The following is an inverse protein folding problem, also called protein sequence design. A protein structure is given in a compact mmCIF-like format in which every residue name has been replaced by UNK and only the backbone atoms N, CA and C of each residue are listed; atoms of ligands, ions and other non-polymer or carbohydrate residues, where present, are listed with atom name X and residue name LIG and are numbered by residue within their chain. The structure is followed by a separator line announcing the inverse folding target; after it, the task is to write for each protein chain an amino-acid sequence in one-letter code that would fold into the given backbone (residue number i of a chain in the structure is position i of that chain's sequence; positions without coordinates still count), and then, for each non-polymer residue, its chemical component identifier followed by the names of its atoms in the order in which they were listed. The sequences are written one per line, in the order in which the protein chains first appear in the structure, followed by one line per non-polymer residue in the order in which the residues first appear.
data_IF_585088903947
#
_entry.id   IF_585088903947
#
_cell.length_a   1.000
_cell.length_b   1.000
_cell.length_c   1.000
_cell.angle_alpha   90.00
_cell.angle_beta   90.00
_cell.angle_gamma   90.00
#
_symmetry.space_group_name_H-M   'P 1'
#
loop_
_entity.id
_entity.type
_entity.pdbx_description
1 polymer ?
#
# COMPACT_ATOMS: atom_id res chain seq x y z
N UNK A 1 -12.01 98.38 5.77
CA UNK A 1 -12.03 97.97 4.29
C UNK A 1 -11.05 96.39 4.43
N UNK A 2 -11.39 95.70 3.59
CA UNK A 2 -11.25 93.69 4.12
C UNK A 2 -10.16 93.83 2.70
N UNK A 3 -9.26 93.82 3.15
CA UNK A 3 -7.79 93.46 1.68
C UNK A 3 -8.19 92.35 0.97
N UNK A 4 -8.24 92.59 -0.13
CA UNK A 4 -9.13 91.57 -1.14
C UNK A 4 -7.61 90.88 -1.64
N UNK A 5 -6.28 90.56 -0.64
CA UNK A 5 -5.38 90.26 -0.85
C UNK A 5 -5.00 89.15 -0.39
N UNK A 6 -5.80 89.25 1.03
CA UNK A 6 -5.40 88.12 1.76
C UNK A 6 -6.04 87.29 2.17
N UNK A 7 -7.73 86.89 1.87
CA UNK A 7 -8.05 85.96 1.01
C UNK A 7 -7.83 85.10 0.33
N UNK A 8 -6.89 84.86 -1.21
CA UNK A 8 -6.20 83.89 -1.84
C UNK A 8 -5.46 83.22 -0.86
N UNK A 9 -4.54 83.70 -0.06
CA UNK A 9 -3.52 82.73 0.67
C UNK A 9 -3.95 82.47 1.69
N UNK A 10 -5.13 82.30 2.13
CA UNK A 10 -5.20 81.52 3.75
C UNK A 10 -5.96 80.55 2.80
N UNK A 11 -6.50 80.75 1.66
CA UNK A 11 -7.06 79.37 0.92
C UNK A 11 -6.29 78.51 0.21
N UNK A 12 -5.07 79.36 0.08
CA UNK A 12 -4.06 78.21 -0.75
C UNK A 12 -3.42 77.77 0.55
N UNK A 13 -3.15 78.09 1.48
CA UNK A 13 -2.55 77.57 2.94
C UNK A 13 -3.20 76.24 3.58
N UNK A 14 -4.52 76.86 3.48
CA UNK A 14 -5.04 75.72 3.53
C UNK A 14 -5.61 74.35 2.72
N UNK A 15 -5.85 74.84 1.16
CA UNK A 15 -5.70 74.16 0.50
C UNK A 15 -4.24 73.12 0.26
N UNK A 16 -2.88 73.48 0.70
CA UNK A 16 -1.39 72.75 0.80
C UNK A 16 -1.48 72.03 2.27
N UNK A 17 -1.93 72.69 3.27
CA UNK A 17 -2.24 71.63 5.01
C UNK A 17 -3.43 70.55 4.39
N UNK A 18 -4.06 70.56 3.79
CA UNK A 18 -4.87 69.53 3.54
C UNK A 18 -4.80 68.57 2.41
N UNK A 19 -4.02 68.94 1.50
CA UNK A 19 -2.83 68.05 0.47
C UNK A 19 -1.80 67.20 1.21
N UNK A 20 -1.37 67.97 2.21
CA UNK A 20 -0.11 66.96 3.39
C UNK A 20 -1.01 65.81 3.93
N UNK A 21 -2.26 66.32 4.68
CA UNK A 21 -2.76 65.67 5.35
C UNK A 21 -3.45 64.84 4.49
N UNK A 22 -4.02 64.69 2.92
CA UNK A 22 -4.41 63.70 2.58
C UNK A 22 -3.04 62.54 2.23
N UNK A 23 -1.62 63.08 1.84
CA UNK A 23 -0.28 62.53 1.62
C UNK A 23 -0.55 61.58 2.51
N UNK A 24 -0.40 61.97 3.81
CA UNK A 24 0.29 61.17 5.14
C UNK A 24 -0.73 60.60 5.17
N UNK A 25 -2.18 60.38 4.77
CA UNK A 25 -3.17 59.31 5.34
C UNK A 25 -3.00 58.43 3.98
N UNK A 26 -2.96 58.89 2.77
CA UNK A 26 -2.98 57.59 2.04
C UNK A 26 -1.23 56.51 2.22
N UNK A 27 -0.18 57.45 2.36
CA UNK A 27 1.12 57.06 3.24
C UNK A 27 0.90 55.75 4.03
N UNK A 28 0.38 56.24 4.99
CA UNK A 28 -0.64 55.15 6.62
C UNK A 28 -1.32 54.18 5.92
N UNK A 29 -1.80 54.22 5.00
CA UNK A 29 -2.75 53.28 4.68
C UNK A 29 -1.58 52.37 2.93
N UNK A 30 -1.55 52.96 2.44
CA UNK A 30 -0.50 52.34 2.01
C UNK A 30 0.50 51.60 2.39
N UNK A 31 1.25 51.79 3.63
CA UNK A 31 2.01 51.69 4.33
C UNK A 31 1.48 49.67 5.43
N UNK A 32 0.33 50.32 5.80
CA UNK A 32 -0.75 49.48 6.90
C UNK A 32 -1.40 48.06 5.14
N UNK A 33 -1.39 48.50 4.35
CA UNK A 33 -2.22 47.40 3.15
C UNK A 33 -0.43 46.49 2.69
N UNK A 34 0.99 47.71 2.81
CA UNK A 34 2.14 46.45 2.57
C UNK A 34 2.53 45.57 3.94
N UNK A 35 2.60 46.22 4.94
CA UNK A 35 2.47 45.19 6.13
C UNK A 35 1.56 44.15 6.37
N UNK A 36 0.30 44.43 5.97
CA UNK A 36 -0.80 43.16 5.80
C UNK A 36 -0.46 42.71 4.57
N UNK A 37 -0.30 42.75 3.48
CA UNK A 37 -0.09 41.26 2.77
C UNK A 37 1.63 41.19 2.78
N UNK A 38 2.98 41.66 3.53
CA UNK A 38 4.10 40.89 4.03
C UNK A 38 3.37 39.97 5.05
N UNK A 39 2.83 40.31 5.81
CA UNK A 39 1.86 39.63 6.95
C UNK A 39 1.30 38.18 6.37
N UNK A 40 0.56 38.64 5.94
CA UNK A 40 -0.30 37.42 5.20
C UNK A 40 0.73 36.68 3.58
N UNK A 41 1.82 36.71 3.12
CA UNK A 41 2.55 36.48 2.22
C UNK A 41 3.44 35.72 3.28
N UNK A 42 3.79 36.10 4.20
CA UNK A 42 4.85 35.09 5.15
C UNK A 42 4.01 34.22 5.94
N UNK A 43 3.14 34.23 6.30
CA UNK A 43 2.24 33.37 7.07
C UNK A 43 1.76 32.14 6.11
N UNK A 44 1.34 32.49 4.59
CA UNK A 44 1.14 31.49 3.67
C UNK A 44 2.48 30.57 3.28
N UNK A 45 3.58 31.55 3.60
CA UNK A 45 5.17 30.44 2.93
C UNK A 45 5.66 29.61 4.10
N UNK A 46 5.17 30.18 5.50
CA UNK A 46 5.05 29.30 6.88
C UNK A 46 4.52 28.51 6.85
N UNK A 47 3.44 28.19 6.56
CA UNK A 47 1.99 27.64 6.34
C UNK A 47 2.19 26.21 4.94
N UNK A 48 2.54 26.71 3.75
CA UNK A 48 3.12 25.86 2.43
C UNK A 48 4.29 24.98 3.46
N UNK A 49 5.49 25.41 4.00
CA UNK A 49 6.85 25.39 4.40
C UNK A 49 6.07 23.88 5.71
N UNK A 50 5.29 24.30 6.22
CA UNK A 50 4.96 23.50 7.25
C UNK A 50 3.88 22.21 7.07
N UNK A 51 2.95 22.53 5.99
CA UNK A 51 2.13 21.28 4.87
C UNK A 51 3.08 20.35 4.22
N UNK A 52 4.35 20.64 3.32
CA UNK A 52 5.23 20.18 2.59
C UNK A 52 5.80 19.03 4.18
N UNK A 53 6.19 19.68 5.16
CA UNK A 53 6.95 19.16 5.89
C UNK A 53 5.83 17.82 7.04
N UNK A 54 4.96 18.29 7.05
CA UNK A 54 3.99 17.43 7.48
C UNK A 54 3.55 15.86 6.40
N UNK A 55 3.42 16.22 5.22
CA UNK A 55 3.40 15.38 4.44
C UNK A 55 4.87 14.48 3.64
N UNK A 56 5.82 15.02 4.01
CA UNK A 56 7.28 14.32 4.31
C UNK A 56 7.43 13.35 5.45
N UNK A 57 7.09 14.24 6.49
CA UNK A 57 7.10 13.07 7.37
C UNK A 57 5.83 11.55 7.33
N UNK A 58 4.80 12.27 6.85
CA UNK A 58 3.99 11.03 6.53
C UNK A 58 4.78 9.62 5.59
N UNK A 59 5.24 10.35 4.88
CA UNK A 59 5.76 9.31 3.72
C UNK A 59 6.85 8.71 4.20
N UNK A 60 7.71 9.29 5.26
CA UNK A 60 8.78 8.78 5.90
C UNK A 60 8.16 7.50 7.14
N UNK A 61 7.35 7.77 7.23
CA UNK A 61 6.48 7.07 8.80
C UNK A 61 5.71 5.68 8.11
N UNK A 62 5.06 6.16 6.63
CA UNK A 62 5.01 5.14 5.49
C UNK A 62 5.89 4.15 5.33
N UNK A 63 7.07 4.65 5.54
CA UNK A 63 8.01 3.85 4.51
C UNK A 63 8.55 2.33 5.74
N UNK A 64 8.80 3.25 7.15
CA UNK A 64 9.17 2.61 8.19
C UNK A 64 8.13 1.45 8.64
N UNK A 65 6.59 1.62 8.58
CA UNK A 65 5.64 0.93 8.92
C UNK A 65 5.44 0.17 8.15
N UNK A 66 5.32 0.25 6.61
CA UNK A 66 4.49 -0.72 5.81
C UNK A 66 5.67 -2.27 6.23
N UNK A 67 6.83 -2.27 6.55
CA UNK A 67 7.00 -3.70 6.53
C UNK A 67 6.82 -4.88 7.58
N UNK A 68 6.24 -3.65 8.93
CA UNK A 68 6.15 -4.04 10.10
C UNK A 68 5.27 -4.58 10.37
N UNK A 69 4.97 -5.45 11.56
CA UNK A 69 3.79 -6.52 12.04
C UNK A 69 2.88 -5.31 12.79
N UNK A 70 1.68 -5.23 12.30
CA UNK A 70 0.30 -4.25 13.62
C UNK A 70 -0.48 -5.26 14.53
N UNK A 71 -0.12 -6.45 13.97
CA UNK A 71 -0.95 -7.73 14.09
C UNK A 71 0.35 -8.69 13.97
N UNK A 72 0.87 -9.69 15.56
CA UNK A 72 1.66 -10.89 14.77
C UNK A 72 0.91 -11.90 13.47
N UNK A 73 2.15 -12.45 13.21
CA UNK A 73 1.91 -13.12 11.63
C UNK A 73 1.31 -14.54 12.18
N UNK A 74 0.33 -15.38 12.24
CA UNK A 74 0.07 -16.19 12.17
C UNK A 74 0.24 -17.45 11.11
N UNK A 75 0.77 -18.40 11.38
CA UNK A 75 1.18 -19.31 10.84
C UNK A 75 0.44 -20.97 10.52
N UNK A 76 0.37 -21.63 10.04
CA UNK A 76 -0.45 -22.78 10.37
C UNK A 76 0.29 -23.93 9.31
N UNK A 77 0.41 -25.16 10.47
CA UNK A 77 1.04 -26.14 9.66
C UNK A 77 0.37 -26.76 8.53
N UNK A 78 1.29 -27.18 7.50
CA UNK A 78 0.72 -27.81 6.09
C UNK A 78 0.29 -28.88 6.41
N UNK A 79 0.68 -29.95 7.38
CA UNK A 79 0.58 -31.00 7.35
C UNK A 79 -0.67 -31.15 8.40
N UNK A 80 -1.00 -30.21 9.11
CA UNK A 80 -2.18 -29.87 9.76
C UNK A 80 -3.29 -29.59 9.04
N UNK A 81 -2.72 -28.89 8.25
CA UNK A 81 -3.52 -28.58 7.54
C UNK A 81 -4.54 -29.68 6.36
N UNK A 82 -3.69 -30.37 5.55
CA UNK A 82 -3.67 -31.71 4.97
C UNK A 82 -4.99 -32.36 5.32
N UNK A 83 -4.51 -32.70 6.73
CA UNK A 83 -5.13 -33.69 7.69
C UNK A 83 -6.82 -33.01 7.55
N UNK A 84 -7.07 -31.96 7.92
CA UNK A 84 -8.33 -31.61 8.31
C UNK A 84 -9.02 -31.03 7.08
N UNK A 85 -8.33 -31.47 5.84
CA UNK A 85 -9.59 -31.67 4.14
C UNK A 85 -10.48 -30.94 4.22
N UNK A 86 -9.71 -29.20 4.84
CA UNK A 86 -10.88 -28.00 4.77
C UNK A 86 -9.60 -26.78 5.28
N UNK A 87 -10.46 -26.06 4.67
CA UNK A 87 -9.74 -24.28 5.54
C UNK A 87 -10.45 -24.36 6.81
N UNK A 88 -9.82 -23.51 7.50
CA UNK A 88 -10.51 -23.44 8.81
C UNK A 88 -9.98 -22.28 9.25
N UNK A 89 -11.22 -21.46 10.12
CA UNK A 89 -11.08 -20.36 10.82
C UNK A 89 -9.64 -20.17 11.91
N UNK A 90 -9.16 -19.01 11.61
CA UNK A 90 -8.37 -18.56 12.88
C UNK A 90 -8.65 -18.86 14.21
N UNK A 91 -10.01 -19.15 14.74
CA UNK A 91 -10.34 -19.45 15.81
C UNK A 91 -10.54 -21.02 16.14
N UNK A 92 -10.96 -21.74 15.16
CA UNK A 92 -10.88 -22.88 15.05
C UNK A 92 -9.16 -23.30 15.30
N UNK A 93 -7.77 -22.41 14.59
CA UNK A 93 -6.90 -22.97 14.33
C UNK A 93 -5.95 -22.75 15.61
N UNK A 94 -6.30 -21.70 16.28
CA UNK A 94 -5.95 -20.97 17.82
C UNK A 94 -6.46 -21.79 18.96
N UNK A 95 -7.26 -22.40 18.84
CA UNK A 95 -8.17 -22.64 19.99
C UNK A 95 -8.02 -24.31 19.76
N UNK A 96 -8.47 -24.85 18.94
CA UNK A 96 -8.86 -26.43 18.78
C UNK A 96 -7.07 -27.14 18.13
N UNK A 97 -6.42 -26.38 17.38
CA UNK A 97 -5.00 -26.39 16.97
C UNK A 97 -3.78 -26.07 17.01
N UNK A 98 -3.89 -25.55 18.47
CA UNK A 98 -2.92 -24.47 18.90
C UNK A 98 -1.40 -24.71 18.76
N UNK A 99 -1.50 -26.43 18.92
CA UNK A 99 0.13 -26.94 18.40
C UNK A 99 0.63 -26.75 17.25
N UNK A 100 -0.31 -26.40 15.91
CA UNK A 100 -0.46 -26.68 15.16
C UNK A 100 -0.14 -25.03 14.18
N UNK A 101 0.05 -24.62 15.12
CA UNK A 101 -0.09 -22.58 14.70
C UNK A 101 1.80 -21.84 15.41
N UNK A 102 2.21 -21.46 14.60
CA UNK A 102 3.40 -20.60 14.71
C UNK A 102 3.28 -18.98 14.64
N UNK A 103 3.22 -18.51 15.71
CA UNK A 103 3.11 -16.86 15.60
C UNK A 103 4.46 -16.17 15.85
N UNK A 104 4.60 -15.56 15.08
CA UNK A 104 5.73 -14.20 15.25
C UNK A 104 5.00 -13.11 15.39
N UNK A 105 5.68 -12.09 16.67
CA UNK A 105 5.66 -10.81 16.97
C UNK A 105 6.47 -10.07 16.57
N UNK A 106 7.56 -10.20 15.50
CA UNK A 106 7.89 -8.73 14.74
C UNK A 106 8.54 -10.49 13.57
N UNK A 107 8.79 -9.46 12.30
CA UNK A 107 9.29 -9.55 11.14
C UNK A 107 10.87 -10.07 11.15
N UNK A 108 11.47 -9.68 12.19
CA UNK A 108 12.91 -10.40 12.53
C UNK A 108 12.55 -11.77 12.54
N UNK A 109 11.73 -12.34 13.37
CA UNK A 109 11.58 -14.03 13.46
C UNK A 109 10.97 -14.53 12.89
N UNK A 110 10.49 -14.10 11.82
CA UNK A 110 9.95 -14.68 10.49
C UNK A 110 11.31 -14.94 9.59
N UNK A 111 11.73 -14.39 9.57
CA UNK A 111 13.22 -14.14 8.60
C UNK A 111 14.36 -14.95 9.38
N UNK A 112 14.63 -14.95 10.74
CA UNK A 112 15.56 -16.23 11.39
C UNK A 112 14.76 -17.09 11.10
N UNK A 113 13.18 -17.38 10.71
CA UNK A 113 12.68 -18.74 10.81
C UNK A 113 13.24 -19.54 9.49
N UNK A 114 12.98 -18.80 8.38
CA UNK A 114 13.04 -18.89 7.14
C UNK A 114 14.51 -19.60 6.95
N UNK A 115 15.43 -19.84 7.25
CA UNK A 115 16.58 -20.82 7.58
C UNK A 115 16.25 -21.76 7.52
N UNK A 116 14.94 -22.54 8.35
CA UNK A 116 14.52 -24.35 8.13
C UNK A 116 13.48 -24.18 8.28
N UNK A 117 12.08 -23.28 7.86
CA UNK A 117 11.30 -23.17 7.74
C UNK A 117 10.92 -22.70 6.49
N UNK A 118 9.80 -23.30 5.94
CA UNK A 118 9.32 -22.49 4.74
C UNK A 118 7.98 -21.82 5.05
N UNK A 119 7.87 -20.60 4.45
CA UNK A 119 6.69 -19.63 4.59
C UNK A 119 5.97 -19.55 3.42
N UNK A 120 4.87 -20.33 3.17
CA UNK A 120 4.14 -20.06 2.30
C UNK A 120 2.52 -19.09 2.29
N UNK A 121 2.62 -17.85 1.76
CA UNK A 121 1.85 -17.11 1.57
C UNK A 121 0.19 -17.71 0.30
N UNK A 122 -0.75 -17.80 1.08
CA UNK A 122 -2.06 -18.41 0.19
C UNK A 122 -2.60 -17.45 -0.19
N UNK A 123 -2.87 -16.34 -1.48
CA UNK A 123 -3.84 -15.01 -1.58
C UNK A 123 -4.48 -15.71 -2.50
N UNK A 124 -5.88 -15.88 -2.27
CA UNK A 124 -6.95 -16.71 -2.83
C UNK A 124 -8.22 -15.44 -2.92
N UNK A 125 -9.08 -15.83 -3.45
CA UNK A 125 -10.69 -15.27 -3.38
C UNK A 125 -11.86 -15.66 -2.44
N UNK A 126 -12.34 -14.74 -1.76
CA UNK A 126 -13.76 -15.59 -1.20
C UNK A 126 -14.66 -16.01 -2.38
N UNK A 127 -15.21 -17.28 -2.56
CA UNK A 127 -16.30 -17.17 -2.85
C UNK A 127 -18.02 -17.89 -2.54
N UNK A 128 -17.76 -17.27 -1.51
CA UNK A 128 -19.04 -17.32 -0.93
C UNK A 128 -18.67 -16.22 0.67
N UNK A 129 -20.49 -16.17 1.23
CA UNK A 129 -20.09 -14.48 2.21
C UNK A 129 -19.57 -15.04 3.87
N UNK A 130 -20.15 -16.19 4.13
CA UNK A 130 -19.56 -16.72 5.46
C UNK A 130 -17.90 -17.78 5.13
N UNK A 131 -17.58 -18.44 4.62
CA UNK A 131 -16.66 -18.98 4.47
C UNK A 131 -16.28 -18.85 2.66
N UNK A 132 -14.87 -19.05 2.97
CA UNK A 132 -13.70 -18.16 1.75
C UNK A 132 -13.87 -19.93 0.57
N UNK A 133 -14.50 -20.89 1.15
CA UNK A 133 -14.08 -21.96 0.06
C UNK A 133 -15.29 -23.32 0.89
N UNK A 134 -16.56 -23.13 0.66
CA UNK A 134 -17.83 -23.89 0.97
C UNK A 134 -17.55 -25.00 0.90
N UNK A 135 -17.00 -25.00 -0.74
CA UNK A 135 -17.03 -26.93 -1.38
C UNK A 135 -15.52 -27.47 -1.35
N UNK A 136 -14.66 -26.75 -0.63
CA UNK A 136 -12.78 -27.06 -0.81
C UNK A 136 -12.49 -26.81 -2.46
N UNK A 137 -12.88 -26.63 -3.11
CA UNK A 137 -12.06 -25.92 -4.42
C UNK A 137 -10.51 -25.43 -4.44
N UNK A 138 -10.48 -24.61 -3.47
CA UNK A 138 -9.52 -23.80 -2.83
C UNK A 138 -8.50 -24.61 -2.55
N UNK A 139 -9.32 -25.36 -1.24
CA UNK A 139 -8.34 -26.22 -0.45
C UNK A 139 -7.41 -27.41 -1.35
N UNK A 140 -8.46 -27.54 -2.33
CA UNK A 140 -7.39 -28.68 -2.87
C UNK A 140 -6.78 -28.68 -4.03
N UNK A 141 -6.87 -27.38 -4.79
CA UNK A 141 -5.86 -26.33 -5.17
C UNK A 141 -4.18 -26.48 -4.11
N UNK A 142 -4.20 -25.59 -3.05
CA UNK A 142 -3.19 -25.05 -1.98
C UNK A 142 -2.51 -26.52 -1.88
N UNK A 143 -3.33 -27.79 -1.74
CA UNK A 143 -2.37 -29.20 -1.16
C UNK A 143 -2.01 -29.02 -2.19
N UNK A 144 -2.64 -29.79 -3.66
CA UNK A 144 -1.76 -30.31 -4.64
C UNK A 144 -0.22 -28.81 -5.00
N UNK A 145 -0.84 -27.64 -4.88
CA UNK A 145 0.55 -27.01 -5.34
C UNK A 145 1.43 -26.88 -4.46
N UNK A 146 1.06 -27.51 -3.48
CA UNK A 146 2.28 -26.98 -2.27
C UNK A 146 2.84 -28.20 -2.38
N UNK A 147 2.46 -30.18 -3.00
CA UNK A 147 2.82 -30.96 -2.83
C UNK A 147 3.58 -31.12 -4.29
N UNK A 148 2.98 -30.66 -4.92
CA UNK A 148 4.07 -30.12 -6.62
C UNK A 148 5.38 -29.47 -6.35
N UNK A 149 4.67 -28.04 -5.28
CA UNK A 149 6.37 -27.20 -4.98
C UNK A 149 7.29 -28.13 -4.39
N UNK A 150 7.12 -28.75 -3.26
CA UNK A 150 7.39 -30.04 -2.59
C UNK A 150 8.51 -30.57 -3.30
N UNK A 151 7.96 -31.44 -4.25
CA UNK A 151 8.46 -32.75 -4.83
C UNK A 151 9.86 -31.63 -6.09
N UNK A 152 8.96 -30.28 -6.45
CA UNK A 152 9.87 -29.26 -7.41
C UNK A 152 11.16 -29.13 -6.52
N UNK A 153 11.01 -28.60 -5.25
CA UNK A 153 11.99 -27.58 -4.70
C UNK A 153 12.58 -28.39 -3.41
N UNK A 154 12.57 -29.88 -3.37
CA UNK A 154 12.53 -30.72 -2.41
C UNK A 154 12.80 -29.99 -1.06
N UNK A 155 11.20 -29.57 -0.85
CA UNK A 155 10.77 -28.92 0.09
C UNK A 155 10.34 -30.33 1.29
N UNK A 156 10.66 -30.10 2.54
CA UNK A 156 10.02 -31.25 3.51
C UNK A 156 8.43 -30.17 4.24
N UNK A 157 7.15 -31.18 3.91
CA UNK A 157 5.95 -30.82 4.19
C UNK A 157 5.90 -30.55 5.74
N UNK A 158 6.48 -31.23 6.55
CA UNK A 158 6.37 -30.84 7.95
C UNK A 158 7.12 -29.63 7.91
N UNK A 159 8.09 -29.17 7.62
CA UNK A 159 8.55 -27.44 7.47
C UNK A 159 7.79 -26.64 6.73
N UNK A 160 6.72 -26.84 6.40
CA UNK A 160 5.99 -25.53 5.32
C UNK A 160 4.81 -25.10 6.49
N UNK A 161 4.84 -23.99 6.61
CA UNK A 161 3.92 -23.21 6.84
C UNK A 161 3.22 -22.01 6.24
N UNK A 162 1.67 -21.99 6.34
CA UNK A 162 0.61 -21.42 5.66
C UNK A 162 0.10 -20.22 6.40
N UNK A 163 0.23 -18.80 5.56
CA UNK A 163 -0.57 -18.50 6.02
C UNK A 163 -1.83 -17.75 4.96
N UNK A 164 -2.53 -17.85 5.33
CA UNK A 164 -4.08 -18.04 4.56
C UNK A 164 -5.18 -16.86 5.59
N UNK A 165 -5.66 -15.37 4.85
CA UNK A 165 -6.60 -14.73 5.30
C UNK A 165 -7.19 -14.98 5.89
N UNK A 166 -7.94 -16.29 5.74
CA UNK A 166 -9.34 -17.08 6.62
C UNK A 166 -8.65 -18.03 8.49
N UNK A 167 -7.65 -18.12 7.89
CA UNK A 167 -6.84 -19.32 9.00
C UNK A 167 -6.08 -18.49 9.96
N UNK A 168 -5.33 -17.20 9.14
CA UNK A 168 -4.48 -16.29 10.17
C UNK A 168 -4.72 -15.34 10.45
N UNK A 169 -6.60 -14.92 10.06
CA UNK A 169 -6.97 -13.71 10.60
C UNK A 169 -7.94 -13.62 11.59
N UNK A 170 -7.79 -12.72 12.69
CA UNK A 170 -9.19 -12.78 13.47
C UNK A 170 -10.42 -12.93 12.44
N UNK A 171 -11.69 -13.79 12.84
CA UNK A 171 -13.30 -13.80 12.12
C UNK A 171 -13.91 -13.21 13.08
N UNK A 172 -13.51 -13.08 14.47
CA UNK A 172 -14.78 -12.68 15.14
C UNK A 172 -14.45 -11.64 16.25
N UNK A 173 -13.37 -11.23 16.03
CA UNK A 173 -12.77 -9.78 16.25
C UNK A 173 -12.36 -8.37 15.81
N UNK A 174 -13.30 -7.78 15.40
CA UNK A 174 -13.18 -6.62 14.04
C UNK A 174 -12.07 -5.72 13.93
N UNK A 175 -11.68 -5.39 15.74
CA UNK A 175 -10.51 -4.66 15.84
C UNK A 175 -9.18 -5.18 15.27
N UNK A 176 -9.43 -6.61 15.85
CA UNK A 176 -7.86 -7.52 16.05
C UNK A 176 -7.98 -8.02 14.19
N UNK A 177 -8.92 -7.99 13.50
CA UNK A 177 -8.81 -8.33 11.78
C UNK A 177 -8.48 -6.92 11.13
N UNK A 178 -8.60 -5.82 11.76
CA UNK A 178 -8.53 -4.66 10.74
C UNK A 178 -6.70 -4.29 11.49
N UNK A 179 -6.09 -4.98 12.77
CA UNK A 179 -4.44 -4.77 13.05
C UNK A 179 -3.78 -5.64 11.76
N UNK A 180 -4.71 -7.17 11.69
CA UNK A 180 -3.41 -8.21 11.02
C UNK A 180 -4.48 -7.79 9.67
N UNK A 181 -5.26 -6.77 9.08
CA UNK A 181 -5.21 -6.78 7.74
C UNK A 181 -4.34 -5.25 7.47
N UNK A 182 -4.14 -4.65 8.29
CA UNK A 182 -3.07 -3.59 7.91
C UNK A 182 -1.72 -3.92 8.12
N UNK A 183 -1.21 -5.77 8.75
CA UNK A 183 -0.09 -6.19 8.10
C UNK A 183 -0.10 -7.19 6.97
N UNK A 184 -0.69 -7.37 6.08
CA UNK A 184 -1.16 -7.81 5.16
C UNK A 184 -0.12 -7.54 4.32
N UNK A 185 0.88 -6.50 3.88
CA UNK A 185 1.75 -5.97 3.11
C UNK A 185 2.77 -6.80 3.72
N UNK A 186 3.23 -6.55 5.55
CA UNK A 186 4.63 -7.56 5.60
C UNK A 186 4.42 -8.61 6.34
N UNK A 187 3.17 -9.36 5.82
CA UNK A 187 2.89 -11.20 5.74
C UNK A 187 3.45 -11.57 4.29
N UNK A 188 3.03 -10.87 3.21
CA UNK A 188 2.66 -11.27 2.39
C UNK A 188 4.60 -10.83 1.42
N UNK A 189 5.31 -9.90 1.52
CA UNK A 189 6.37 -9.27 1.12
C UNK A 189 7.19 -10.60 2.32
N UNK A 190 7.12 -10.97 3.87
CA UNK A 190 8.05 -11.75 4.14
C UNK A 190 7.84 -13.51 4.04
N UNK A 191 6.85 -13.76 3.53
CA UNK A 191 6.47 -15.33 2.94
C UNK A 191 7.66 -15.81 1.86
N UNK A 192 8.21 -16.51 1.88
CA UNK A 192 9.37 -17.48 1.27
C UNK A 192 8.46 -18.01 -0.58
N UNK A 193 7.76 -18.65 -0.29
CA UNK A 193 6.62 -18.42 -1.48
C UNK A 193 5.46 -17.65 -1.25
N UNK A 194 4.52 -17.46 -2.42
CA UNK A 194 3.40 -16.66 -2.82
C UNK A 194 2.87 -17.37 -3.94
N UNK A 195 1.95 -18.25 -3.27
CA UNK A 195 0.56 -18.76 -4.31
C UNK A 195 -0.70 -18.02 -4.74
N UNK A 196 -0.83 -17.71 -5.64
CA UNK A 196 -1.91 -16.95 -6.51
C UNK A 196 -3.54 -18.18 -6.61
N UNK A 197 -3.97 -18.90 -5.66
CA UNK A 197 -4.93 -19.57 -6.04
C UNK A 197 -6.15 -18.98 -6.57
N UNK A 198 -6.47 -18.84 -7.66
CA UNK A 198 -7.62 -18.09 -8.23
C UNK A 198 -7.94 -19.68 -9.48
N UNK A 199 -8.88 -21.23 -8.66
CA UNK A 199 -9.08 -21.74 -10.01
C UNK A 199 -10.67 -21.59 -10.53
N UNK A 200 -10.98 -22.00 -12.24
CA UNK A 200 -12.43 -21.86 -12.09
C UNK A 200 -13.55 -22.47 -11.40
N UNK A 201 -13.90 -22.04 -10.37
CA UNK A 201 -15.15 -22.70 -9.55
C UNK A 201 -16.37 -21.94 -9.98
N UNK A 202 -17.41 -22.74 -9.87
CA UNK A 202 -19.25 -22.33 -9.99
C UNK A 202 -19.58 -21.78 -8.62
N UNK A 203 -19.74 -20.60 -8.44
CA UNK A 203 -20.26 -20.13 -6.82
C UNK A 203 -21.65 -20.39 -6.90
N UNK A 204 -22.18 -20.42 -5.33
CA UNK A 204 -23.44 -20.98 -4.96
C UNK A 204 -24.57 -20.24 -5.82
N UNK A 205 -23.88 -18.72 -5.82
CA UNK A 205 -25.28 -17.84 -6.75
C UNK A 205 -25.12 -17.96 -8.75
N UNK A 206 -24.70 -18.84 -9.19
CA UNK A 206 -24.37 -19.41 -10.42
C UNK A 206 -23.30 -18.28 -10.92
N UNK A 207 -22.63 -17.25 -10.23
CA UNK A 207 -20.75 -16.76 -10.66
C UNK A 207 -19.91 -17.48 -10.61
N UNK A 208 -19.50 -17.64 -11.87
CA UNK A 208 -17.91 -18.03 -12.29
C UNK A 208 -17.07 -17.09 -11.12
N UNK A 209 -15.81 -17.66 -10.44
CA UNK A 209 -15.18 -17.04 -9.71
C UNK A 209 -13.60 -17.93 -10.46
N UNK A 210 -12.81 -17.03 -10.96
CA UNK A 210 -11.39 -17.32 -11.53
C UNK A 210 -10.47 -16.80 -11.41
N UNK A 211 -9.56 -16.84 -12.19
CA UNK A 211 -8.33 -15.66 -12.30
C UNK A 211 -8.83 -14.13 -12.46
N UNK A 212 -9.54 -13.96 -13.67
CA UNK A 212 -10.06 -12.72 -13.83
C UNK A 212 -11.46 -12.14 -12.65
N UNK A 213 -11.58 -12.76 -11.87
CA UNK A 213 -12.67 -12.24 -10.81
C UNK A 213 -11.37 -11.89 -9.67
N UNK A 214 -10.60 -13.02 -9.45
CA UNK A 214 -9.39 -13.21 -8.47
C UNK A 214 -8.82 -11.02 -8.95
N UNK A 215 -8.39 -11.38 -9.92
CA UNK A 215 -7.34 -10.05 -10.27
C UNK A 215 -8.02 -8.77 -10.75
N UNK A 216 -9.22 -8.46 -10.35
CA UNK A 216 -10.33 -7.59 -9.91
C UNK A 216 -10.15 -7.18 -8.62
N UNK A 217 -9.64 -7.70 -7.92
CA UNK A 217 -10.51 -7.71 -6.56
C UNK A 217 -8.88 -6.86 -5.33
N UNK A 218 -9.26 -5.51 -4.75
CA UNK A 218 -8.68 -4.48 -4.49
C UNK A 218 -7.14 -5.19 -3.30
N UNK A 219 -7.73 -6.31 -2.68
CA UNK A 219 -6.74 -6.83 -1.43
C UNK A 219 -6.30 -7.74 -2.17
N UNK A 220 -6.23 -8.46 -3.49
CA UNK A 220 -5.68 -9.34 -4.08
C UNK A 220 -4.68 -8.87 -5.06
N UNK A 221 -5.00 -7.61 -5.48
CA UNK A 221 -3.73 -6.91 -5.93
C UNK A 221 -3.09 -5.80 -5.06
N UNK A 222 -3.28 -5.61 -3.76
CA UNK A 222 -2.53 -5.34 -2.79
C UNK A 222 -1.19 -6.24 -2.09
N UNK A 223 -2.20 -7.71 -2.00
CA UNK A 223 -1.12 -8.99 -1.69
C UNK A 223 0.24 -9.02 -2.72
N UNK A 224 -0.27 -9.17 -3.83
CA UNK A 224 0.78 -9.36 -5.11
C UNK A 224 1.65 -8.03 -5.24
N UNK A 225 1.19 -6.71 -5.25
CA UNK A 225 2.07 -5.44 -4.61
C UNK A 225 3.09 -5.35 -3.77
N UNK A 226 2.60 -6.19 -2.76
CA UNK A 226 3.49 -5.89 -1.42
C UNK A 226 4.62 -7.51 -1.85
N UNK A 227 4.69 -8.46 -2.10
CA UNK A 227 5.39 -9.33 -2.55
C UNK A 227 6.36 -9.10 -3.50
N UNK A 228 5.62 -8.68 -5.12
CA UNK A 228 6.43 -7.70 -5.61
C UNK A 228 7.49 -6.41 -5.70
N UNK A 229 7.01 -5.41 -4.97
CA UNK A 229 8.03 -4.61 -4.43
C UNK A 229 9.15 -4.98 -3.54
N UNK A 230 9.32 -5.97 -2.59
CA UNK A 230 10.53 -6.74 -1.74
C UNK A 230 11.14 -7.31 -2.14
N UNK A 231 10.66 -8.80 -2.83
CA UNK A 231 11.25 -9.30 -3.72
C UNK A 231 11.08 -10.11 -5.31
N UNK A 232 9.99 -9.32 -5.46
CA UNK A 232 9.74 -9.23 -7.63
C UNK A 232 9.19 -10.57 -7.45
N UNK A 233 9.12 -11.15 -8.81
CA UNK A 233 8.26 -12.36 -9.55
C UNK A 233 8.78 -13.65 -8.76
N UNK A 234 10.21 -13.75 -8.17
CA UNK A 234 10.89 -15.48 -7.92
C UNK A 234 9.81 -16.31 -6.93
N UNK A 235 9.76 -16.76 -6.84
CA UNK A 235 8.84 -17.89 -5.57
C UNK A 235 7.48 -17.54 -5.74
N UNK A 236 6.89 -16.86 -6.53
CA UNK A 236 5.52 -16.61 -7.20
C UNK A 236 4.91 -17.73 -8.17
N UNK A 237 3.64 -17.96 -7.75
CA UNK A 237 3.21 -18.75 -8.36
C UNK A 237 1.55 -19.03 -9.06
N UNK A 238 1.37 -19.15 -9.63
CA UNK A 238 -0.32 -19.11 -10.47
C UNK A 238 -0.63 -20.71 -10.18
N UNK A 239 -1.58 -20.62 -9.55
CA UNK A 239 -2.36 -22.12 -8.54
C UNK A 239 -4.08 -21.58 -10.03
N UNK A 240 -3.86 -21.71 -11.04
CA UNK A 240 -5.38 -21.43 -11.80
C UNK A 240 -5.88 -22.35 -12.77
N UNK A 241 -5.34 -23.87 -12.64
CA UNK A 241 -5.31 -24.66 -13.47
C UNK A 241 -5.34 -26.34 -13.07
N UNK A 242 -6.02 -26.84 -13.51
CA UNK A 242 -6.07 -28.58 -13.35
C UNK A 242 -5.14 -29.57 -13.62
N UNK A 243 -4.43 -29.63 -13.96
CA UNK A 243 -3.22 -30.45 -14.28
C UNK A 243 -2.45 -30.82 -13.57
N UNK A 244 -1.42 -29.55 -13.40
CA UNK A 244 0.10 -29.20 -12.91
C UNK A 244 0.31 -28.92 -11.53
N UNK A 245 -0.94 -28.27 -10.96
CA UNK A 245 -1.11 -27.47 -9.54
C UNK A 245 -0.46 -25.88 -9.54
N UNK A 246 0.78 -25.42 -10.06
CA UNK A 246 1.16 -24.55 -9.96
C UNK A 246 2.04 -24.24 -11.65
N UNK A 247 1.97 -22.60 -11.88
CA UNK A 247 3.00 -22.16 -13.09
C UNK A 247 3.57 -21.04 -12.18
N UNK A 248 4.62 -20.59 -12.73
CA UNK A 248 5.76 -19.52 -12.27
C UNK A 248 4.82 -18.16 -12.98
N UNK A 249 5.17 -16.79 -11.99
CA UNK A 249 4.25 -16.21 -12.30
C UNK A 249 4.72 -15.45 -13.36
N UNK A 250 6.48 -15.37 -13.88
CA UNK A 250 7.32 -14.85 -14.67
C UNK A 250 6.84 -14.87 -15.93
N UNK A 251 6.09 -16.20 -16.34
CA UNK A 251 5.95 -17.18 -17.29
C UNK A 251 4.77 -16.42 -18.14
N UNK A 252 3.75 -16.02 -17.20
CA UNK A 252 2.34 -15.06 -17.47
C UNK A 252 2.73 -14.12 -16.91
N UNK A 253 3.63 -13.02 -17.88
CA UNK A 253 3.76 -11.75 -17.41
C UNK A 253 2.42 -11.07 -17.80
N UNK A 254 1.57 -11.21 -18.54
CA UNK A 254 0.50 -10.45 -18.61
C UNK A 254 -0.83 -10.40 -17.90
N UNK A 255 -0.77 -11.28 -17.27
CA UNK A 255 -1.73 -11.76 -16.38
C UNK A 255 -1.19 -10.85 -14.72
N UNK A 256 0.02 -11.17 -14.77
CA UNK A 256 0.67 -9.37 -13.54
C UNK A 256 0.33 -8.44 -13.43
N UNK A 257 0.11 -7.99 -15.01
CA UNK A 257 0.38 -6.50 -15.11
C UNK A 257 -0.94 -5.80 -14.92
N UNK A 258 -2.23 -6.92 -14.73
CA UNK A 258 -3.76 -6.52 -14.39
C UNK A 258 -3.72 -6.24 -12.99
N UNK A 259 -2.88 -6.71 -12.08
CA UNK A 259 -2.96 -6.41 -10.65
C UNK A 259 -2.05 -5.70 -9.91
N UNK A 260 -1.16 -5.04 -11.11
CA UNK A 260 -0.47 -3.64 -10.02
C UNK A 260 -1.84 -2.56 -9.59
N UNK A 261 -2.60 -2.28 -10.72
CA UNK A 261 -3.54 -1.30 -10.28
C UNK A 261 -4.18 -1.57 -9.07
N UNK A 262 -3.72 -1.60 -8.08
CA UNK A 262 -4.53 -1.80 -6.53
C UNK A 262 -6.02 -0.43 -6.45
N UNK A 263 -5.44 0.14 -6.97
CA UNK A 263 -6.51 1.19 -6.82
C UNK A 263 -7.73 1.24 -7.43
N UNK A 264 -7.22 0.53 -8.90
CA UNK A 264 -8.26 0.38 -9.63
C UNK A 264 -8.85 -0.93 -9.67
N UNK A 265 -8.94 -1.29 -8.28
CA UNK A 265 -9.33 -2.99 -7.97
C UNK A 265 -10.87 -2.29 -7.06
N UNK A 266 -11.42 -3.29 -7.17
CA UNK A 266 -12.25 -3.61 -6.17
C UNK A 266 -12.50 -4.19 -4.79
N UNK A 267 -12.67 -3.04 -4.00
CA UNK A 267 -12.72 -3.02 -2.69
C UNK A 267 -14.24 -3.58 -2.18
N UNK A 268 -14.65 -4.55 -0.99
CA UNK A 268 -16.12 -4.12 -0.45
C UNK A 268 -16.59 -2.95 0.82
N UNK A 269 -15.46 -2.17 0.57
CA UNK A 269 -15.92 -0.41 1.13
C UNK A 269 -15.12 0.53 0.18
N UNK A 270 -15.12 1.44 0.01
CA UNK A 270 -14.44 2.32 -0.49
C UNK A 270 -13.52 3.18 -0.23
N UNK A 271 -14.04 3.22 1.02
CA UNK A 271 -12.90 3.96 2.22
C UNK A 271 -12.04 3.06 2.44
N UNK A 272 -11.83 2.04 1.88
CA UNK A 272 -10.52 1.00 2.21
C UNK A 272 -9.50 1.57 1.57
N UNK A 273 -9.90 2.02 0.86
CA UNK A 273 -8.59 3.24 -1.17
C UNK A 273 -8.10 4.04 0.31
N UNK A 274 -8.51 4.59 1.27
CA UNK A 274 -8.10 5.87 1.84
C UNK A 274 -6.74 5.48 2.88
N UNK A 275 -7.28 4.39 3.42
CA UNK A 275 -6.62 3.47 4.69
C UNK A 275 -5.40 2.87 3.82
N UNK A 276 -5.44 2.97 2.53
CA UNK A 276 -4.52 2.16 1.70
C UNK A 276 -3.86 2.56 1.54
N UNK A 277 -3.41 4.37 0.95
CA UNK A 277 -2.93 5.24 0.77
C UNK A 277 -1.22 5.28 1.56
N UNK A 278 -1.27 5.42 2.52
CA UNK A 278 -0.20 4.98 3.07
C UNK A 278 0.68 3.67 3.02
N UNK A 279 0.10 2.74 2.87
CA UNK A 279 0.45 1.27 2.53
C UNK A 279 1.32 1.87 1.43
N UNK A 280 0.61 1.81 0.60
CA UNK A 280 0.93 1.87 -1.05
C UNK A 280 1.89 2.45 -1.05
N UNK A 281 2.08 4.03 -0.20
CA UNK A 281 3.21 4.86 -0.55
C UNK A 281 4.52 4.19 0.03
N UNK A 282 4.68 3.11 1.03
CA UNK A 282 5.52 2.85 1.40
C UNK A 282 5.81 1.31 0.42
N UNK A 283 4.78 0.75 0.19
CA UNK A 283 5.34 -0.53 -0.78
C UNK A 283 5.73 0.43 -2.21
N UNK A 284 5.38 0.98 -2.62
CA UNK A 284 6.34 2.43 -3.67
C UNK A 284 8.01 2.85 -3.51
N UNK A 285 8.04 3.02 -2.18
CA UNK A 285 9.31 3.42 -1.83
C UNK A 285 10.15 1.98 -1.59
N UNK A 286 9.79 1.06 -1.31
CA UNK A 286 10.69 -0.11 -1.16
C UNK A 286 11.20 -0.48 -2.76
N UNK A 287 10.00 -0.72 -3.88
CA UNK A 287 9.93 -1.04 -4.64
C UNK A 287 10.91 0.20 -5.79
N UNK A 288 10.51 1.44 -5.73
CA UNK A 288 11.95 2.60 -6.41
C UNK A 288 13.47 1.86 -5.58
N UNK A 289 13.81 1.80 -4.05
CA UNK A 289 14.79 1.49 -3.44
C UNK A 289 15.55 0.33 -4.20
N UNK A 290 14.51 -0.98 -5.08
CA UNK A 290 14.86 -2.08 -5.44
C UNK A 290 15.85 -1.75 -6.74
N UNK A 291 14.78 -0.72 -7.53
CA UNK A 291 15.18 -0.50 -8.43
C UNK A 291 16.66 0.42 -8.86
N UNK A 292 16.80 1.03 -8.03
CA UNK A 292 18.11 1.79 -7.26
C UNK A 292 19.43 0.75 -7.22
N UNK A 293 19.22 -0.37 -6.76
CA UNK A 293 20.00 -1.58 -6.76
C UNK A 293 20.31 -2.59 -7.86
N UNK A 294 19.54 -2.07 -8.56
CA UNK A 294 19.98 -2.69 -10.04
C UNK A 294 18.94 -5.01 -10.25
N UNK A 295 19.18 -4.83 -8.55
CA UNK A 295 18.51 -6.39 -8.55
C UNK A 295 16.93 -6.90 -9.80
N UNK A 296 16.38 -6.14 -9.59
CA UNK A 296 15.12 -6.15 -10.24
C UNK A 296 14.84 -5.70 -11.51
N UNK A 297 15.68 -5.30 -12.10
CA UNK A 297 15.69 -4.50 -13.54
C UNK A 297 16.14 -5.55 -14.71
N UNK A 298 16.56 -6.50 -14.31
CA UNK A 298 17.18 -7.68 -15.30
C UNK A 298 16.13 -8.37 -15.79
N UNK A 299 14.99 -8.92 -15.06
CA UNK A 299 14.10 -9.56 -15.44
C UNK A 299 12.78 -8.83 -16.24
N UNK A 300 12.91 -9.56 -17.38
CA UNK A 300 12.24 -8.95 -18.80
C UNK A 300 10.35 -8.10 -18.41
N UNK A 301 9.84 -9.52 -17.25
CA UNK A 301 8.35 -8.92 -16.87
C UNK A 301 8.65 -7.65 -15.82
N UNK A 302 9.44 -7.41 -15.09
CA UNK A 302 9.75 -6.20 -14.24
C UNK A 302 10.33 -5.50 -14.58
N UNK A 303 11.01 -5.62 -15.68
CA UNK A 303 11.37 -3.98 -16.81
C UNK A 303 10.03 -3.64 -17.44
N UNK A 304 9.37 -4.41 -17.75
CA UNK A 304 7.74 -3.81 -18.33
C UNK A 304 7.17 -3.14 -17.14
N UNK A 305 7.45 -3.93 -15.98
CA UNK A 305 6.78 -3.04 -14.97
C UNK A 305 7.48 -1.98 -14.74
N UNK A 306 7.96 -2.10 -14.54
CA UNK A 306 8.92 -0.59 -14.29
C UNK A 306 8.54 0.62 -15.29
N UNK A 307 8.61 0.17 -16.33
CA UNK A 307 8.48 0.92 -17.57
C UNK A 307 6.77 1.45 -17.80
N UNK A 308 5.95 0.78 -16.99
CA UNK A 308 4.11 1.06 -16.73
C UNK A 308 4.50 1.75 -16.16
N UNK A 309 4.68 1.63 -14.56
CA UNK A 309 4.31 2.62 -13.32
C UNK A 309 5.51 3.75 -13.26
N UNK A 310 6.24 3.56 -14.25
CA UNK A 310 7.19 4.77 -13.81
C UNK A 310 6.57 5.90 -15.09
N UNK A 311 6.07 5.61 -16.34
CA UNK A 311 5.71 6.33 -17.40
C UNK A 311 4.67 6.94 -17.23
N UNK A 312 3.55 6.38 -16.22
CA UNK A 312 2.04 7.29 -16.19
C UNK A 312 2.20 6.99 -14.67
N UNK A 313 2.81 7.30 -13.64
CA UNK A 313 2.40 6.96 -12.18
C UNK A 313 0.85 7.58 -12.05
N UNK A 314 0.46 8.36 -12.71
CA UNK A 314 -0.91 8.90 -12.00
C UNK A 314 -2.05 8.16 -12.17
N UNK A 315 -1.95 7.16 -13.16
CA UNK A 315 -2.53 6.43 -13.50
C UNK A 315 -3.29 5.13 -12.47
N UNK A 316 -1.60 5.08 -11.57
CA UNK A 316 -1.84 3.99 -10.74
C UNK A 316 -1.62 4.32 -9.26
N UNK A 317 -1.34 6.03 -9.20
CA UNK A 317 -1.91 6.76 -8.10
C UNK A 317 -2.77 8.11 -8.49
N UNK A 318 -3.80 7.61 -8.61
CA UNK A 318 -4.25 9.03 -8.87
C UNK A 318 -4.68 10.13 -7.49
N UNK A 319 -4.22 10.85 -8.02
CA UNK A 319 -4.25 12.26 -7.05
C UNK A 319 -5.29 12.70 -6.20
N UNK A 320 -6.31 12.21 -6.66
CA UNK A 320 -7.83 12.44 -5.63
C UNK A 320 -7.33 11.38 -4.43
N UNK A 321 -6.45 10.37 -4.63
CA UNK A 321 -6.01 9.63 -3.13
C UNK A 321 -4.55 10.32 -2.63
N UNK A 322 -3.66 10.47 -3.63
CA UNK A 322 -2.42 10.31 -3.23
C UNK A 322 -1.94 12.06 -3.01
N UNK A 323 -2.82 12.92 -3.89
CA UNK A 323 -2.08 14.23 -4.02
C UNK A 323 -0.91 14.33 -4.42
N UNK A 324 0.66 14.75 -3.78
CA UNK A 324 2.10 15.16 -4.02
C UNK A 324 2.90 13.76 -3.38
N UNK A 325 2.58 12.63 -2.31
CA UNK A 325 2.88 12.09 -1.77
C UNK A 325 3.76 11.25 -2.84
N UNK A 326 3.55 10.76 -4.00
CA UNK A 326 3.92 9.96 -4.82
C UNK A 326 5.36 10.32 -5.11
N UNK A 327 5.06 12.40 -5.47
CA UNK A 327 6.13 12.74 -5.97
C UNK A 327 7.29 13.12 -4.94
N UNK A 328 6.74 12.99 -3.69
CA UNK A 328 7.70 12.98 -2.43
C UNK A 328 8.27 11.82 -2.06
N UNK A 329 7.72 10.52 -2.86
CA UNK A 329 8.28 9.12 -2.01
C UNK A 329 9.60 9.54 -3.03
N UNK A 330 9.45 9.72 -4.21
CA UNK A 330 10.29 9.27 -5.41
C UNK A 330 11.90 10.61 -4.96
N UNK A 331 11.75 11.52 -4.66
CA UNK A 331 12.36 12.68 -4.09
C UNK A 331 12.88 11.97 -2.73
N UNK A 332 12.30 11.13 -1.38
CA UNK A 332 12.56 10.60 -0.78
C UNK A 332 13.89 9.15 -0.94
N UNK A 333 13.62 8.38 -2.02
CA UNK A 333 14.64 7.77 -2.63
C UNK A 333 15.82 8.26 -2.93
N UNK A 334 15.95 9.26 -3.64
CA UNK A 334 17.14 9.91 -4.94
C UNK A 334 17.85 10.59 -3.89
N UNK A 335 17.31 11.46 -3.09
CA UNK A 335 18.31 12.16 -2.00
C UNK A 335 18.51 11.66 -0.74
N UNK A 336 18.40 10.06 -0.37
CA UNK A 336 18.09 10.03 1.13
C UNK A 336 17.37 10.91 2.22
N UNK A 337 16.66 10.16 3.23
CA UNK A 337 15.91 10.76 3.90
C UNK A 337 16.77 11.95 4.51
N UNK A 338 17.54 12.76 4.24
CA UNK A 338 18.35 13.49 5.17
C UNK A 338 18.20 15.01 4.21
N UNK A 339 18.24 15.05 3.32
CA UNK A 339 18.64 15.91 2.24
C UNK A 339 17.80 16.56 1.08
N UNK A 340 16.45 16.95 1.00
CA UNK A 340 15.93 17.41 -0.05
C UNK A 340 14.79 18.49 0.24
N UNK A 341 15.39 19.66 0.25
CA UNK A 341 14.45 20.82 -0.33
C UNK A 341 13.02 20.71 -1.46
N UNK A 342 11.84 21.17 -1.02
CA UNK A 342 10.91 20.37 -1.94
C UNK A 342 10.30 21.72 -2.74
#
# INVERSE_FOLDING_TARGET
AIDPQREPLIFEKLAISLSVVVAVLLCCCACGVSRHFWKSYTAMKVERARSVAERKQRVLTACAEVGQFAFPMYCFSFSTFKMLNRIITYEEARDKHSGSVTVFDQVSQLRDAAETKTTIFVSHQWYASVEPDPDNHHYNIIVRAIEGLSLDRGLDPDHIWLWIDYTCIPQRSLPLQRLSIRSLPAYASGATFFLVVAPSVLGRNRRIFDFQTYSRRGWCRLEQWARISTRGLEDMYFCIGDEFGFTPVSDEAENFVKVMDVFGGEFTDDADRYALVDTVVGLYYLLLQQESTKKLAEHPAMSMFFSKALRDPHKMFPRQYFEDLIEITVLAVRHGEADFDL
#
